data_IF_002089001653
#
_entry.id   IF_002089001653
#
_cell.length_a   1.000
_cell.length_b   1.000
_cell.length_c   1.000
_cell.angle_alpha   90.00
_cell.angle_beta   90.00
_cell.angle_gamma   90.00
#
_symmetry.space_group_name_H-M   'P 1'
#
loop_
_entity.id
_entity.type
_entity.pdbx_description
1 polymer ?
#
# COMPACT_ATOMS: atom_id res chain seq x y z
N UNK A 1 -4.54 11.90 7.45
CA UNK A 1 -4.96 12.50 6.79
C UNK A 1 -6.38 12.10 6.37
N UNK A 2 -7.48 13.19 6.27
CA UNK A 2 -8.88 12.54 6.02
C UNK A 2 -9.15 12.49 4.35
N UNK A 3 -10.23 12.25 4.09
CA UNK A 3 -10.00 11.70 2.39
C UNK A 3 -11.62 11.57 1.99
N UNK A 4 -11.75 11.37 1.18
CA UNK A 4 -12.76 11.18 0.24
C UNK A 4 -13.38 9.79 -0.01
N UNK A 5 -12.89 8.57 1.10
CA UNK A 5 -13.06 7.78 1.00
C UNK A 5 -11.85 6.59 0.11
N UNK A 6 -11.48 5.10 0.94
CA UNK A 6 -11.02 4.38 0.73
C UNK A 6 -10.31 4.72 -1.16
N UNK A 7 -11.10 4.37 -2.28
CA UNK A 7 -11.13 5.12 -3.44
C UNK A 7 -10.13 6.12 -3.38
N UNK A 8 -10.60 6.98 -3.48
CA UNK A 8 -9.60 8.36 -3.21
C UNK A 8 -8.34 8.42 -2.53
N UNK A 9 -8.39 7.77 -1.71
CA UNK A 9 -7.12 7.55 -0.87
C UNK A 9 -5.95 6.60 -2.07
N UNK A 10 -6.57 5.61 -2.32
CA UNK A 10 -5.95 4.64 -3.38
C UNK A 10 -5.44 5.50 -4.40
N UNK A 11 -6.11 6.55 -5.03
CA UNK A 11 -5.67 7.32 -6.35
C UNK A 11 -4.67 8.67 -5.63
N UNK A 12 -5.03 8.79 -4.48
CA UNK A 12 -3.82 9.94 -4.02
C UNK A 12 -2.64 9.16 -3.78
N UNK A 13 -2.41 8.10 -3.08
CA UNK A 13 -1.14 7.03 -3.06
C UNK A 13 -0.90 7.05 -4.16
N UNK A 14 -1.71 6.25 -5.07
CA UNK A 14 -0.52 5.82 -6.30
C UNK A 14 -0.26 7.16 -7.45
N UNK A 15 -0.66 8.47 -7.19
CA UNK A 15 -0.03 9.51 -8.02
C UNK A 15 0.82 10.06 -7.03
N UNK A 16 0.96 9.82 -5.73
CA UNK A 16 1.76 10.76 -4.68
C UNK A 16 3.38 9.63 -5.11
N UNK A 17 3.08 8.86 -5.38
CA UNK A 17 4.00 7.53 -5.40
C UNK A 17 4.62 7.65 -6.78
N UNK A 18 3.99 8.16 -8.15
CA UNK A 18 4.28 8.10 -9.15
C UNK A 18 5.19 9.84 -9.29
N UNK A 19 4.52 11.08 -8.61
CA UNK A 19 5.09 12.47 -8.52
C UNK A 19 6.10 12.42 -7.41
N UNK A 20 6.50 11.54 -6.42
CA UNK A 20 7.70 11.71 -6.23
C UNK A 20 9.03 10.68 -6.80
N UNK A 21 8.24 9.58 -7.81
CA UNK A 21 9.44 8.84 -8.17
C UNK A 21 10.01 7.38 -7.48
N UNK A 22 9.02 7.19 -6.29
CA UNK A 22 8.93 6.39 -6.06
C UNK A 22 8.61 4.68 -6.28
N UNK A 23 7.29 4.80 -7.66
CA UNK A 23 7.26 4.10 -8.40
C UNK A 23 7.21 4.74 -10.17
N UNK A 24 7.64 4.32 -10.82
CA UNK A 24 7.98 4.54 -12.20
C UNK A 24 6.94 3.38 -13.02
N UNK A 25 6.40 4.10 -14.59
CA UNK A 25 6.13 2.84 -15.42
C UNK A 25 6.73 2.27 -15.54
N UNK A 26 6.22 0.86 -15.70
CA UNK A 26 6.82 -0.30 -16.19
C UNK A 26 7.54 -0.97 -14.76
N UNK A 27 7.44 -0.03 -13.11
CA UNK A 27 7.84 -1.33 -12.22
C UNK A 27 6.65 -2.08 -11.94
N UNK A 28 7.37 -2.95 -11.13
CA UNK A 28 6.88 -4.08 -10.66
C UNK A 28 6.61 -3.70 -9.26
N UNK A 29 4.75 -4.24 -8.78
CA UNK A 29 4.58 -4.28 -7.74
C UNK A 29 3.32 -5.37 -7.31
N UNK A 30 3.65 -5.87 -6.62
CA UNK A 30 2.62 -7.30 -6.11
C UNK A 30 1.12 -6.94 -5.19
N UNK A 31 0.67 -7.57 -5.63
CA UNK A 31 -0.47 -7.43 -5.94
C UNK A 31 -1.64 -9.24 -4.50
N UNK A 32 -1.95 -8.68 -3.71
CA UNK A 32 -2.43 -10.37 -2.75
C UNK A 32 -3.76 -10.66 -3.57
N UNK A 33 -4.01 -11.67 -3.97
CA UNK A 33 -4.91 -12.16 -4.70
C UNK A 33 -5.83 -13.71 -3.47
N UNK A 34 -7.16 -13.64 -3.91
CA UNK A 34 -8.42 -13.01 -4.30
C UNK A 34 -8.73 -11.52 -3.87
N UNK A 35 -8.67 -10.55 -4.76
CA UNK A 35 -8.63 -9.00 -4.76
C UNK A 35 -10.17 -8.07 -5.32
N UNK A 36 -10.72 -7.23 -4.90
CA UNK A 36 -11.98 -6.08 -5.08
C UNK A 36 -10.77 -6.06 -6.58
N UNK A 37 -12.04 -6.00 -7.76
CA UNK A 37 -11.75 -6.38 -8.97
C UNK A 37 -11.47 -5.00 -9.37
N UNK A 38 -11.30 -3.61 -8.83
CA UNK A 38 -11.03 -2.27 -9.43
C UNK A 38 -9.27 -1.90 -8.85
N UNK A 39 -8.99 -3.03 -7.91
CA UNK A 39 -7.65 -3.41 -7.53
C UNK A 39 -6.58 -3.63 -8.90
N UNK A 40 -7.34 -4.59 -9.47
CA UNK A 40 -6.54 -5.58 -10.78
C UNK A 40 -6.50 -4.44 -12.07
N UNK A 41 -7.54 -3.53 -11.95
CA UNK A 41 -7.67 -2.73 -13.18
C UNK A 41 -6.44 -1.19 -12.66
N UNK A 42 -6.01 -0.97 -11.77
CA UNK A 42 -5.29 0.23 -11.53
C UNK A 42 -4.29 0.34 -11.83
N UNK A 43 -3.06 -0.78 -12.04
CA UNK A 43 -1.86 -0.72 -12.34
C UNK A 43 -1.55 -1.04 -13.52
N UNK A 44 -2.85 -1.44 -14.43
CA UNK A 44 -3.17 -1.25 -15.59
C UNK A 44 -3.35 -0.02 -16.59
N UNK A 45 -4.02 0.82 -15.35
CA UNK A 45 -4.46 2.43 -15.99
C UNK A 45 -3.00 3.27 -17.11
N UNK A 46 -3.39 3.74 -17.99
CA UNK A 46 -2.08 4.37 -19.05
C UNK A 46 -1.22 5.35 -18.27
N UNK A 47 -1.69 5.70 -17.03
CA UNK A 47 -0.76 6.75 -16.30
C UNK A 47 0.18 5.81 -15.39
N UNK A 48 -0.55 4.49 -14.88
CA UNK A 48 0.61 3.64 -14.00
C UNK A 48 1.51 2.75 -14.69
N UNK A 49 0.87 1.79 -15.45
CA UNK A 49 1.25 0.30 -16.48
C UNK A 49 2.98 0.17 -15.37
N UNK A 50 2.06 -0.78 -14.45
CA UNK A 50 3.06 -1.31 -13.77
C UNK A 50 3.00 -3.11 -14.16
N UNK A 51 4.25 -3.62 -13.91
CA UNK A 51 4.03 -4.89 -13.95
C UNK A 51 3.64 -5.49 -12.40
N UNK A 52 2.52 -6.38 -12.74
CA UNK A 52 1.74 -6.96 -11.88
C UNK A 52 2.48 -8.25 -11.47
N UNK A 53 3.03 -8.56 -10.29
CA UNK A 53 3.24 -10.13 -9.88
C UNK A 53 1.95 -10.45 -8.28
N UNK A 54 1.04 -11.22 -8.93
CA UNK A 54 0.37 -12.01 -7.96
C UNK A 54 0.59 -12.30 -7.07
N UNK A 55 0.21 -12.73 -5.56
CA UNK A 55 0.81 -13.39 -4.76
C UNK A 55 -0.70 -14.41 -4.34
N UNK A 56 -0.83 -15.55 -4.44
CA UNK A 56 -2.15 -15.95 -4.62
C UNK A 56 -2.63 -16.66 -3.15
N UNK A 57 -3.57 -16.63 -2.57
CA UNK A 57 -3.82 -17.14 -1.62
C UNK A 57 -4.63 -18.69 -2.26
N UNK A 58 -3.31 -19.96 -1.81
CA UNK A 58 -3.21 -21.16 -2.20
C UNK A 58 -3.22 -21.93 -1.20
N UNK A 59 -3.22 -21.48 -0.11
CA UNK A 59 -2.85 -22.45 0.66
C UNK A 59 -4.40 -23.57 1.37
N UNK A 60 -3.76 -24.93 1.02
CA UNK A 60 -5.27 -25.41 2.01
C UNK A 60 -4.54 -26.59 2.77
N UNK A 61 -5.77 -26.74 4.05
CA UNK A 61 -5.78 -27.14 5.34
C UNK A 61 -5.84 -28.54 4.80
N UNK A 62 -5.74 -29.42 5.85
CA UNK A 62 -5.60 -31.17 6.24
C UNK A 62 -6.75 -31.35 5.76
N UNK A 63 -8.01 -30.91 5.28
CA UNK A 63 -9.79 -31.25 4.92
C UNK A 63 -9.57 -30.73 3.30
N UNK A 64 -8.54 -30.30 2.56
CA UNK A 64 -8.97 -30.32 1.41
C UNK A 64 -9.38 -28.71 1.09
N UNK A 65 -9.83 -28.14 2.00
CA UNK A 65 -10.66 -26.47 1.85
C UNK A 65 -9.31 -25.57 1.83
N UNK A 66 -9.81 -24.36 1.03
CA UNK A 66 -8.96 -23.19 0.88
C UNK A 66 -9.12 -22.61 2.14
N UNK A 67 -7.98 -22.37 2.93
CA UNK A 67 -8.10 -21.47 3.84
C UNK A 67 -7.97 -19.70 3.40
N UNK A 68 -7.52 -19.46 2.62
CA UNK A 68 -7.58 -17.93 1.92
C UNK A 68 -6.42 -17.36 1.89
N UNK A 69 -5.26 -18.25 2.71
CA UNK A 69 -4.39 -17.35 2.99
C UNK A 69 -3.22 -17.87 1.62
N UNK A 70 -1.86 -17.13 1.89
CA UNK A 70 -0.97 -17.42 0.96
C UNK A 70 0.04 -18.32 1.82
N UNK A 71 0.55 -19.08 0.75
CA UNK A 71 1.56 -19.73 1.06
C UNK A 71 3.30 -19.75 0.94
N UNK A 72 3.93 -19.94 1.97
CA UNK A 72 5.12 -19.72 1.81
C UNK A 72 6.22 -19.23 0.46
N UNK A 73 5.42 -20.06 -0.09
CA UNK A 73 6.07 -20.00 -1.78
C UNK A 73 5.67 -18.92 -2.58
N UNK A 74 4.09 -18.30 -2.10
CA UNK A 74 3.80 -17.49 -2.57
C UNK A 74 4.46 -15.97 -2.01
N UNK A 75 4.39 -15.81 -0.63
CA UNK A 75 4.84 -14.89 -0.11
C UNK A 75 6.45 -14.57 -0.39
N UNK A 76 7.46 -15.55 -0.52
CA UNK A 76 8.94 -15.46 -0.90
C UNK A 76 8.84 -14.81 -1.94
N UNK A 77 7.91 -14.60 -3.21
CA UNK A 77 7.77 -13.78 -4.25
C UNK A 77 8.37 -12.27 -3.99
N UNK A 78 7.74 -11.92 -2.68
CA UNK A 78 7.79 -10.43 -1.95
C UNK A 78 9.23 -10.32 -1.78
N UNK A 79 10.82 -11.34 -1.89
CA UNK A 79 11.91 -10.97 -1.32
C UNK A 79 12.77 -10.58 -2.75
N UNK A 80 12.43 -10.39 -4.02
CA UNK A 80 12.80 -10.39 -4.81
C UNK A 80 12.46 -8.66 -4.99
N UNK A 81 13.78 -8.16 -5.26
CA UNK A 81 14.11 -6.36 -4.50
C UNK A 81 13.58 -6.02 -5.88
N UNK A 82 13.29 -6.36 -7.14
CA UNK A 82 12.48 -5.53 -8.19
C UNK A 82 10.96 -5.24 -8.21
N UNK A 83 10.33 -6.43 -6.67
CA UNK A 83 9.09 -5.29 -6.57
C UNK A 83 9.19 -4.50 -5.65
N UNK A 84 8.50 -3.22 -6.05
CA UNK A 84 9.11 -2.40 -4.94
C UNK A 84 7.80 -2.07 -4.17
N UNK A 85 6.60 -2.39 -4.66
CA UNK A 85 5.21 -2.40 -3.62
C UNK A 85 4.65 -3.66 -3.63
N UNK A 86 3.73 -3.66 -2.23
CA UNK A 86 2.84 -4.72 -2.44
C UNK A 86 1.66 -4.23 -1.77
N UNK A 87 0.61 -4.70 -2.51
CA UNK A 87 -0.49 -3.97 -2.47
C UNK A 87 -1.55 -5.18 -1.45
N UNK A 88 -2.40 -5.18 -0.51
CA UNK A 88 -3.10 -5.70 -0.02
C UNK A 88 -4.24 -5.51 0.32
N UNK A 89 -5.58 -6.16 0.80
CA UNK A 89 -6.44 -5.82 1.46
C UNK A 89 -7.13 -6.75 2.62
N UNK A 90 -6.75 -5.95 3.33
CA UNK A 90 -7.01 -6.81 5.09
C UNK A 90 -7.71 -6.63 5.99
N UNK A 91 -9.00 -7.26 6.22
CA UNK A 91 -9.72 -8.71 6.07
C UNK A 91 -9.96 -8.35 4.18
N UNK A 92 -9.30 -9.20 3.48
CA UNK A 92 -9.88 -9.97 2.10
C UNK A 92 -11.12 -9.75 1.77
N UNK A 93 -11.06 -9.26 0.66
CA UNK A 93 -12.89 -9.24 -0.30
C UNK A 93 -12.60 -9.40 -1.73
N UNK A 94 -13.28 -11.21 -2.21
CA UNK A 94 -14.36 -11.30 -1.73
C UNK A 94 -14.10 -11.99 -0.33
N UNK A 95 -12.80 -13.11 -0.17
CA UNK A 95 -12.88 -13.94 0.79
C UNK A 95 -13.39 -13.96 2.20
N UNK A 96 -13.11 -12.65 2.68
CA UNK A 96 -13.62 -11.99 4.19
C UNK A 96 -12.59 -12.52 5.30
N UNK A 97 -11.84 -13.00 4.77
CA UNK A 97 -10.43 -13.48 5.46
C UNK A 97 -9.37 -12.68 5.93
N UNK A 98 -9.07 -12.79 7.24
CA UNK A 98 -8.15 -11.71 7.40
C UNK A 98 -6.46 -12.45 7.45
N UNK A 99 -5.73 -12.05 6.99
CA UNK A 99 -4.50 -12.33 6.56
C UNK A 99 -3.96 -12.89 8.41
N UNK A 100 -3.27 -13.68 8.37
CA UNK A 100 -3.04 -14.66 9.17
C UNK A 100 -1.71 -14.45 10.14
N UNK A 101 -1.63 -14.40 11.32
CA UNK A 101 -0.24 -14.19 12.01
C UNK A 101 1.25 -14.48 11.16
N UNK A 102 0.96 -15.98 11.18
CA UNK A 102 1.60 -16.57 10.39
C UNK A 102 2.34 -15.64 9.10
N UNK A 103 1.23 -15.15 8.16
CA UNK A 103 2.02 -14.53 7.06
C UNK A 103 2.10 -13.31 7.28
N UNK A 104 1.60 -12.75 8.39
CA UNK A 104 2.16 -11.01 8.53
C UNK A 104 3.52 -11.49 9.30
N UNK A 105 3.70 -12.31 9.92
CA UNK A 105 5.31 -12.74 10.57
C UNK A 105 6.26 -12.95 9.39
N UNK A 106 5.96 -13.64 8.29
CA UNK A 106 7.04 -13.71 7.21
C UNK A 106 6.92 -12.29 6.19
N UNK A 107 5.87 -12.49 6.21
CA UNK A 107 5.85 -10.54 5.30
C UNK A 107 7.30 -9.74 5.85
N UNK A 108 6.57 -9.54 7.34
CA UNK A 108 7.57 -8.93 8.38
C UNK A 108 9.53 -9.14 8.51
N UNK A 109 9.81 -10.70 8.33
CA UNK A 109 10.66 -10.77 7.81
C UNK A 109 11.53 -10.71 6.68
N UNK A 110 10.53 -10.99 5.44
CA UNK A 110 10.89 -10.19 4.37
C UNK A 110 11.54 -8.83 4.20
N UNK A 111 10.61 -7.93 5.09
CA UNK A 111 11.05 -6.76 4.49
C UNK A 111 12.25 -6.44 5.39
N UNK A 112 12.25 -7.36 6.54
CA UNK A 112 12.98 -6.82 7.79
C UNK A 112 14.60 -7.45 7.18
N UNK A 113 14.78 -8.28 6.05
CA UNK A 113 16.34 -9.19 6.08
C UNK A 113 16.08 -9.16 4.29
N UNK A 114 15.48 -9.59 3.41
CA UNK A 114 15.08 -9.81 2.21
C UNK A 114 14.91 -8.26 1.23
N UNK A 115 13.75 -7.92 1.19
CA UNK A 115 13.29 -6.67 0.67
C UNK A 115 13.11 -5.34 1.69
N UNK A 116 14.35 -4.64 1.99
CA UNK A 116 13.70 -3.46 3.11
C UNK A 116 13.08 -2.45 2.74
N UNK A 117 12.82 -2.56 1.20
CA UNK A 117 12.65 -1.10 0.31
C UNK A 117 11.27 -1.08 -0.19
N UNK A 118 10.66 -2.85 0.58
CA UNK A 118 9.21 -2.69 -0.11
C UNK A 118 8.05 -2.07 0.44
N UNK A 119 7.38 -1.20 -0.26
CA UNK A 119 6.42 -0.52 0.09
C UNK A 119 5.19 -1.04 0.39
N UNK A 120 4.20 -1.26 1.32
CA UNK A 120 3.40 -1.67 1.35
C UNK A 120 2.17 -0.88 1.40
N UNK A 121 0.78 -1.03 0.69
CA UNK A 121 -0.27 -0.34 0.91
C UNK A 121 -1.23 -1.19 1.59
N UNK A 122 -1.93 -0.57 2.56
CA UNK A 122 -2.71 -1.86 2.89
C UNK A 122 -4.25 -1.10 3.00
N UNK A 123 -5.33 -2.04 2.60
CA UNK A 123 -6.98 -1.49 2.54
C UNK A 123 -6.85 -1.94 3.70
N UNK A 124 -7.02 -1.39 4.64
CA UNK A 124 -7.64 -2.20 6.02
C UNK A 124 -9.72 -1.22 6.34
N UNK A 125 -10.13 -1.51 5.01
CA UNK A 125 -11.58 -1.02 5.60
C UNK A 125 -12.47 -2.14 6.33
N UNK A 126 -12.10 -2.98 5.99
CA UNK A 126 -12.44 -4.13 7.23
C UNK A 126 -12.16 -4.91 8.45
N UNK A 127 -10.84 -3.88 8.86
CA UNK A 127 -10.43 -4.51 10.12
C UNK A 127 -10.93 -4.12 11.19
N UNK A 128 -12.23 -3.40 10.83
CA UNK A 128 -13.05 -2.55 12.55
C UNK A 128 -13.74 -4.34 12.45
N UNK A 129 -14.17 -4.70 11.42
CA UNK A 129 -14.83 -6.30 12.13
C UNK A 129 -14.18 -7.62 12.48
N UNK A 130 -13.02 -7.02 12.63
CA UNK A 130 -12.08 -8.20 13.79
C UNK A 130 -11.31 -7.58 14.73
N UNK A 131 -12.01 -7.57 15.84
CA UNK A 131 -11.70 -7.79 17.19
C UNK A 131 -9.90 -7.81 17.73
N UNK A 132 -9.36 -6.93 17.62
CA UNK A 132 -8.16 -6.42 17.79
C UNK A 132 -7.06 -6.14 16.61
N UNK A 133 -7.98 -6.11 15.36
CA UNK A 133 -7.41 -5.79 14.22
C UNK A 133 -6.23 -4.63 14.44
N UNK A 134 -4.86 -5.31 13.82
CA UNK A 134 -4.01 -4.41 13.61
C UNK A 134 -3.50 -4.35 11.85
N UNK A 135 -3.20 -3.27 11.34
CA UNK A 135 -2.65 -3.36 10.04
C UNK A 135 -1.03 -3.46 10.54
N UNK A 136 -0.74 -4.04 9.02
CA UNK A 136 0.46 -5.06 8.44
C UNK A 136 2.01 -3.99 9.32
N UNK A 137 2.64 -4.03 10.25
CA UNK A 137 3.42 -3.55 10.69
C UNK A 137 4.86 -3.53 9.42
N UNK A 138 5.33 -2.45 9.63
CA UNK A 138 6.46 -1.90 9.28
C UNK A 138 6.12 -1.45 7.38
N UNK A 139 6.83 -0.30 6.91
CA UNK A 139 7.27 -0.18 5.51
C UNK A 139 5.49 0.03 5.19
N UNK A 140 4.64 0.26 5.80
CA UNK A 140 2.85 0.33 5.57
C UNK A 140 2.44 2.07 5.76
N UNK A 141 1.61 2.12 4.58
CA UNK A 141 0.41 3.28 4.51
C UNK A 141 -0.76 2.36 4.57
N UNK A 142 -1.75 2.71 5.64
CA UNK A 142 -2.89 2.01 5.91
C UNK A 142 -3.86 3.15 5.11
N UNK A 143 -5.12 2.48 4.53
CA UNK A 143 -6.33 3.11 4.78
C UNK A 143 -7.06 2.10 4.82
N UNK A 144 -8.27 3.69 5.14
CA UNK A 144 -9.19 3.15 6.19
C UNK A 144 -10.54 3.96 5.56
N UNK A 145 -11.74 3.58 5.68
CA UNK A 145 -12.84 4.19 5.59
C UNK A 145 -14.29 3.88 6.02
N UNK A 146 -15.17 4.91 6.69
CA UNK A 146 -16.20 4.50 7.60
C UNK A 146 -16.86 4.26 6.53
N UNK A 147 -17.31 3.95 5.08
CA UNK A 147 -18.15 3.17 4.65
C UNK A 147 -19.20 2.08 4.92
N UNK A 148 -17.87 0.90 5.39
CA UNK A 148 -18.56 -0.03 5.45
C UNK A 148 -18.70 -0.68 7.14
N UNK A 149 -17.81 -0.16 7.66
CA UNK A 149 -18.49 -0.99 9.44
C UNK A 149 -20.03 0.11 9.88
N UNK A 150 -19.59 1.12 9.45
CA UNK A 150 -20.53 2.83 10.24
C UNK A 150 -21.49 2.85 9.23
N UNK A 151 -21.63 1.91 8.09
CA UNK A 151 -22.60 2.09 7.33
C UNK A 151 -22.73 3.25 6.67
N UNK A 152 -22.08 4.38 6.89
CA UNK A 152 -21.74 5.85 5.91
C UNK A 152 -21.48 5.87 4.63
N UNK A 153 -21.63 5.09 3.60
CA UNK A 153 -21.20 4.57 2.53
C UNK A 153 -21.28 6.21 1.73
N UNK A 154 -22.58 7.18 2.05
CA UNK A 154 -22.70 8.58 1.24
C UNK A 154 -21.73 9.32 2.12
N UNK A 155 -21.46 9.62 2.82
CA UNK A 155 -20.84 10.46 3.34
C UNK A 155 -19.03 10.40 2.49
N UNK A 156 -19.12 9.52 1.97
CA UNK A 156 -17.46 9.69 1.72
C UNK A 156 -16.10 10.08 2.20
N UNK A 157 -15.91 9.46 3.17
CA UNK A 157 -15.40 9.61 4.45
C UNK A 157 -14.24 8.62 4.76
N UNK A 158 -12.65 8.81 4.66
CA UNK A 158 -11.56 7.30 5.02
C UNK A 158 -10.43 8.30 5.42
N UNK A 159 -9.21 7.21 5.77
CA UNK A 159 -8.20 7.60 6.36
C UNK A 159 -6.73 7.06 5.71
N UNK A 160 -5.55 8.33 5.70
CA UNK A 160 -4.88 7.75 5.01
C UNK A 160 -4.20 8.06 6.40
N UNK A 161 -3.08 6.58 6.97
CA UNK A 161 -2.07 6.49 7.79
C UNK A 161 -1.06 6.46 7.70
N UNK A 162 0.05 6.86 8.21
CA UNK A 162 1.60 6.36 7.49
C UNK A 162 2.25 7.27 8.87
N UNK A 163 3.14 5.92 9.64
CA UNK A 163 3.78 6.06 11.20
C UNK A 163 5.23 7.22 10.81
N UNK A 164 5.33 8.17 11.33
CA UNK A 164 6.39 9.34 11.41
C UNK A 164 8.19 8.74 10.50
N UNK A 165 8.23 7.54 11.36
CA UNK A 165 9.40 6.63 10.54
C UNK A 165 8.93 5.53 9.64
N UNK A 166 9.16 5.83 8.77
CA UNK A 166 8.64 4.92 7.58
C UNK A 166 9.86 5.18 6.17
N UNK A 167 9.32 3.79 5.04
CA UNK A 167 10.11 3.69 4.28
C UNK A 167 9.91 4.72 2.90
N UNK A 168 9.15 5.25 2.75
CA UNK A 168 8.62 6.41 1.34
C UNK A 168 9.59 7.67 1.96
N UNK A 169 9.69 8.00 3.05
CA UNK A 169 10.49 9.66 3.13
C UNK A 169 11.56 8.72 3.47
N UNK A 170 11.85 7.75 3.69
CA UNK A 170 13.42 7.16 3.45
C UNK A 170 13.73 7.24 2.17
N UNK A 171 13.41 6.49 1.52
CA UNK A 171 13.45 5.96 0.15
C UNK A 171 13.63 8.01 -0.98
N UNK A 172 12.65 8.68 -0.83
CA UNK A 172 12.77 10.34 -1.10
C UNK A 172 14.16 10.31 -0.67
N UNK A 173 14.35 10.51 0.30
CA UNK A 173 15.94 11.16 1.13
C UNK A 173 16.92 10.28 0.26
N UNK A 174 16.71 9.28 -0.35
CA UNK A 174 17.74 8.20 -1.21
C UNK A 174 17.57 8.20 -2.75
N UNK A 175 16.79 9.52 -3.28
CA UNK A 175 16.90 9.64 -4.67
C UNK A 175 17.86 10.55 -5.26
N UNK A 176 18.28 10.23 -6.43
CA UNK A 176 19.29 10.84 -7.10
C UNK A 176 19.18 12.70 -6.63
N UNK A 177 20.32 13.72 -6.24
CA UNK A 177 19.95 15.26 -6.03
C UNK A 177 18.82 15.83 -7.28
N UNK A 178 19.25 15.38 -8.50
CA UNK A 178 18.68 15.83 -9.33
C UNK A 178 17.10 15.79 -9.59
N UNK A 179 16.82 14.28 -9.23
CA UNK A 179 15.27 14.13 -8.84
C UNK A 179 14.54 15.07 -7.85
N UNK A 180 15.27 14.50 -6.44
CA UNK A 180 15.20 15.26 -5.40
C UNK A 180 14.77 16.96 -5.79
N UNK A 181 15.69 17.30 -6.33
CA UNK A 181 15.31 19.43 -6.70
C UNK A 181 14.17 20.01 -7.51
N UNK A 182 13.92 18.02 -8.55
CA UNK A 182 12.70 18.33 -9.36
C UNK A 182 11.29 18.36 -8.71
N UNK A 183 11.34 17.66 -7.41
CA UNK A 183 10.60 17.05 -6.75
C UNK A 183 10.30 18.31 -5.77
N UNK A 184 11.01 18.53 -5.15
CA UNK A 184 11.30 19.56 -4.67
C UNK A 184 10.23 21.34 -4.57
N UNK A 185 10.43 21.56 -5.79
CA UNK A 185 9.71 22.62 -6.39
C UNK A 185 8.22 22.12 -6.35
N UNK A 186 8.03 21.37 -6.59
CA UNK A 186 6.68 20.76 -6.08
C UNK A 186 5.72 21.04 -4.84
N UNK A 187 6.38 21.06 -3.64
CA UNK A 187 6.24 21.31 -2.47
C UNK A 187 7.01 22.46 -1.81
N UNK A 188 7.45 23.61 -2.63
CA UNK A 188 8.01 24.56 -2.00
C UNK A 188 7.03 25.56 -1.25
N UNK A 189 5.94 25.74 -1.54
CA UNK A 189 4.90 26.30 -1.03
C UNK A 189 4.36 25.66 0.97
N UNK A 190 5.31 24.55 0.86
CA UNK A 190 4.70 23.55 2.11
C UNK A 190 5.88 24.10 3.09
N UNK A 191 6.87 24.11 2.99
CA UNK A 191 8.07 24.06 3.47
C UNK A 191 9.53 24.94 3.04
N UNK A 192 9.94 26.05 3.69
CA UNK A 192 10.53 26.23 3.54
C UNK A 192 12.50 25.75 3.10
N UNK A 193 12.16 24.50 3.74
CA UNK A 193 13.22 23.64 3.34
C UNK A 193 12.34 22.30 2.58
N UNK A 194 11.93 22.06 1.15
CA UNK A 194 10.74 21.38 0.88
C UNK A 194 11.88 19.48 0.86
N UNK A 195 12.67 19.52 0.94
CA UNK A 195 12.99 18.13 1.39
C UNK A 195 12.62 17.89 2.43
N UNK A 196 12.63 18.31 3.47
CA UNK A 196 11.89 17.91 4.72
C UNK A 196 10.35 17.71 4.42
N UNK A 197 9.80 17.94 3.88
CA UNK A 197 8.18 17.87 3.64
C UNK A 197 8.23 15.94 3.37
N UNK A 198 7.30 15.69 5.03
CA UNK A 198 6.95 14.35 4.90
C UNK A 198 6.14 13.32 3.67
N UNK A 199 6.48 12.27 3.73
CA UNK A 199 5.36 12.05 2.43
C UNK A 199 3.79 12.05 2.64
N UNK A 200 3.43 11.93 3.77
CA UNK A 200 1.89 12.01 4.31
C UNK A 200 1.13 13.72 3.78
N UNK A 201 2.51 14.58 3.98
CA UNK A 201 1.67 15.80 3.30
C UNK A 201 2.01 16.07 1.79
N UNK A 202 2.84 15.35 1.61
CA UNK A 202 3.26 15.32 0.25
C UNK A 202 1.61 14.48 -0.54
N UNK A 203 1.00 13.59 -0.13
CA UNK A 203 -0.18 13.84 -0.66
C UNK A 203 -1.03 14.12 0.03
N UNK A 204 -0.99 14.55 0.75
CA UNK A 204 -1.88 15.74 0.85
C UNK A 204 -2.07 17.57 0.15
N UNK A 205 -0.72 17.68 -0.49
CA UNK A 205 -0.74 18.40 -1.37
C UNK A 205 -1.48 18.26 -2.85
N UNK A 206 -0.92 17.04 -3.31
CA UNK A 206 -1.33 16.38 -4.43
C UNK A 206 -2.26 16.01 -4.39
N UNK A 207 -3.22 15.43 -3.32
CA UNK A 207 -4.97 15.32 -3.70
C UNK A 207 -5.46 17.40 -3.88
N UNK A 208 -4.98 17.91 -4.53
CA UNK A 208 -5.21 19.14 -4.02
C UNK A 208 -5.04 19.79 -5.39
N UNK A 209 -4.20 19.15 -6.33
CA UNK A 209 -4.29 19.42 -7.50
C UNK A 209 -4.50 18.60 -8.91
#
# INVERSE_FOLDING_TARGET
FAVEGATAAMCYIFDSLIANNLLLKGDKIAIMTPVFTPYLEIPHLPRYEFEVVYINADEIDENDEHTWQCSNKELEKLSNPDIKALFVVNPSNPPSVAISQKSISEIVDIVKTKNKDLMIISDDVYGTFIHGFRSLPYNTIGVYSYSKYFGVTGWRLGTIALHENNVFDKLIKELPYSIRKRTMRRYADLNPVPENVPFIDRIVADSRQ
#
